data_IF_220924679381
#
_entry.id   IF_220924679381
#
_cell.length_a   1.000
_cell.length_b   1.000
_cell.length_c   1.000
_cell.angle_alpha   90.00
_cell.angle_beta   90.00
_cell.angle_gamma   90.00
#
_symmetry.space_group_name_H-M   'P 1'
#
loop_
_entity.id
_entity.type
_entity.pdbx_description
1 polymer ?
#
# COMPACT_ATOMS: atom_id res chain seq x y z
N UNK A 1 11.73 -15.23 -0.60
CA UNK A 1 10.93 -14.35 -1.75
C UNK A 1 11.65 -12.90 -0.86
N UNK A 2 12.76 -12.53 -1.51
CA UNK A 2 13.16 -11.04 -1.18
C UNK A 2 12.48 -10.03 -1.86
N UNK A 3 11.64 -9.54 -0.99
CA UNK A 3 10.89 -8.00 -1.18
C UNK A 3 11.49 -6.86 -0.45
N UNK A 4 12.17 -5.65 -1.59
CA UNK A 4 12.21 -4.34 -0.62
C UNK A 4 11.75 -3.26 -1.96
N UNK A 5 11.75 -2.49 -0.87
CA UNK A 5 11.54 -1.04 -1.79
C UNK A 5 13.26 -0.30 -2.52
N UNK A 6 13.10 0.33 -3.27
CA UNK A 6 13.98 0.84 -3.90
C UNK A 6 14.93 2.23 -2.93
N UNK A 7 16.13 2.53 -3.31
CA UNK A 7 16.57 3.23 -2.05
C UNK A 7 15.93 4.65 -2.52
N UNK A 8 15.39 4.91 -3.72
CA UNK A 8 14.82 6.26 -3.80
C UNK A 8 13.63 6.40 -3.56
N UNK A 9 12.62 5.55 -3.36
CA UNK A 9 11.65 4.93 -2.99
C UNK A 9 10.35 4.65 -4.60
N UNK A 10 11.09 4.83 -5.28
CA UNK A 10 9.87 4.73 -6.25
C UNK A 10 9.79 3.30 -7.44
N UNK A 11 10.63 2.21 -6.87
CA UNK A 11 10.62 0.93 -7.43
C UNK A 11 10.24 -0.22 -6.25
N UNK A 12 9.74 -1.53 -6.79
CA UNK A 12 9.80 -2.51 -6.05
C UNK A 12 10.49 -3.25 -6.28
N UNK A 13 11.29 -4.06 -5.68
CA UNK A 13 12.04 -5.10 -6.21
C UNK A 13 11.83 -6.67 -5.56
N UNK A 14 11.82 -7.37 -6.39
CA UNK A 14 11.14 -9.45 -6.10
C UNK A 14 13.21 -9.54 -6.37
N UNK A 15 13.43 -10.24 -5.66
CA UNK A 15 14.93 -10.93 -5.98
C UNK A 15 15.98 -10.51 -6.50
N UNK A 16 15.99 -9.07 -6.41
CA UNK A 16 16.41 -7.73 -7.04
C UNK A 16 16.49 -7.53 -8.26
N UNK A 17 14.87 -7.59 -8.72
CA UNK A 17 14.44 -7.22 -9.79
C UNK A 17 13.14 -6.73 -9.55
N UNK A 18 13.13 -5.05 -10.45
CA UNK A 18 12.53 -4.46 -10.40
C UNK A 18 11.22 -4.97 -11.30
N UNK A 19 10.09 -4.90 -10.15
CA UNK A 19 8.57 -5.53 -11.02
C UNK A 19 7.54 -4.65 -10.93
N UNK A 20 7.81 -3.33 -10.09
CA UNK A 20 7.24 -2.50 -10.61
C UNK A 20 7.41 -0.95 -10.13
N UNK A 21 7.53 -0.03 -10.64
CA UNK A 21 7.98 1.55 -10.48
C UNK A 21 6.79 3.12 -10.65
N UNK A 22 6.82 3.47 -9.72
CA UNK A 22 5.74 4.33 -9.46
C UNK A 22 6.38 5.66 -9.67
N UNK A 23 6.35 6.12 -11.13
CA UNK A 23 7.04 7.50 -11.48
C UNK A 23 6.11 8.71 -10.82
N UNK A 24 5.07 9.02 -10.27
CA UNK A 24 4.13 9.86 -9.68
C UNK A 24 4.71 9.94 -7.71
N UNK A 25 4.32 8.64 -7.22
CA UNK A 25 4.48 8.21 -6.10
C UNK A 25 5.26 7.60 -5.40
N UNK A 26 5.47 8.57 -4.31
CA UNK A 26 7.10 7.53 -3.30
C UNK A 26 6.15 6.22 -2.45
N UNK A 27 7.28 5.71 -2.39
CA UNK A 27 7.13 4.24 -1.41
C UNK A 27 7.94 4.47 -0.39
N UNK A 28 7.58 3.58 0.80
CA UNK A 28 8.00 3.71 2.31
C UNK A 28 8.55 2.23 2.48
N UNK A 29 10.03 1.91 2.73
CA UNK A 29 10.75 0.84 2.88
C UNK A 29 9.92 0.44 4.28
N UNK A 30 8.82 0.76 4.83
CA UNK A 30 8.10 0.37 6.09
C UNK A 30 6.75 -0.19 6.13
N UNK A 31 6.46 0.43 4.69
CA UNK A 31 4.79 0.65 4.29
C UNK A 31 4.57 -0.58 3.09
N UNK A 32 5.25 -1.77 3.29
CA UNK A 32 4.85 -2.94 2.12
C UNK A 32 4.84 -4.36 2.82
N UNK A 33 4.19 -5.26 2.03
CA UNK A 33 4.15 -6.66 2.74
C UNK A 33 3.74 -7.68 1.50
N UNK A 34 3.40 -8.48 1.99
CA UNK A 34 2.93 -9.87 1.16
C UNK A 34 1.94 -10.82 1.83
N UNK A 35 1.24 -10.77 1.30
CA UNK A 35 -0.48 -11.93 2.11
C UNK A 35 -1.02 -12.64 0.18
N UNK A 36 -1.28 -14.14 0.92
CA UNK A 36 -1.73 -14.86 -0.41
C UNK A 36 -0.91 -14.25 -1.54
N UNK A 37 0.53 -14.93 -1.55
CA UNK A 37 1.43 -14.67 -3.35
C UNK A 37 0.95 -13.54 -3.56
N UNK A 38 -0.14 -12.26 -2.83
CA UNK A 38 -0.04 -10.42 -3.63
C UNK A 38 1.22 -10.22 -2.88
N UNK A 39 1.42 -9.01 -3.37
CA UNK A 39 2.13 -7.45 -3.02
C UNK A 39 1.46 -6.31 -2.20
N UNK A 40 1.49 -6.32 -1.20
CA UNK A 40 0.75 -4.62 -0.91
C UNK A 40 1.43 -3.60 -0.59
N UNK A 41 1.49 -2.56 -1.15
CA UNK A 41 2.63 -1.49 -1.02
C UNK A 41 1.21 -0.42 -0.84
N UNK A 42 2.01 0.59 -0.04
CA UNK A 42 1.56 1.86 0.02
C UNK A 42 2.12 2.73 -0.67
N UNK A 43 1.27 3.72 -1.44
CA UNK A 43 2.06 5.04 -2.13
C UNK A 43 1.52 5.81 -1.45
N UNK A 44 2.89 6.92 -1.06
CA UNK A 44 2.88 8.18 -0.31
C UNK A 44 2.99 9.39 -1.80
N UNK A 45 2.33 10.18 -1.25
CA UNK A 45 2.52 12.07 -2.12
C UNK A 45 1.45 11.62 -3.35
N UNK A 46 0.81 11.89 -4.00
CA UNK A 46 -0.17 12.93 -3.24
C UNK A 46 -1.99 12.40 -2.33
N UNK A 47 -1.79 10.50 -3.22
CA UNK A 47 -2.57 9.89 -3.07
C UNK A 47 -2.85 9.04 -2.11
N UNK A 48 -1.70 9.01 -1.24
CA UNK A 48 -2.03 7.89 0.26
C UNK A 48 -2.54 6.40 -0.54
N UNK A 49 -2.86 5.93 -1.45
CA UNK A 49 -3.14 5.00 -2.11
C UNK A 49 -2.40 3.62 -1.91
N UNK A 50 -3.22 2.98 -1.38
CA UNK A 50 -2.78 0.99 -1.54
C UNK A 50 -3.14 0.41 -2.20
N UNK A 51 -2.24 -0.30 -3.31
CA UNK A 51 -2.16 -0.91 -3.73
C UNK A 51 -1.78 -2.37 -3.79
N UNK A 52 -2.32 -3.26 -4.52
CA UNK A 52 -2.02 -4.88 -4.98
C UNK A 52 -1.37 -4.79 -5.63
N UNK A 53 -0.64 -5.70 -6.34
CA UNK A 53 0.31 -5.83 -7.37
C UNK A 53 0.94 -7.32 -7.36
N UNK A 54 0.82 -8.17 -8.38
CA UNK A 54 1.11 -9.82 -8.03
C UNK A 54 2.94 -9.76 -8.33
N UNK A 55 3.57 -10.38 -8.62
CA UNK A 55 4.82 -10.99 -8.70
C UNK A 55 5.67 -10.41 -10.11
N UNK A 56 4.76 -10.52 -11.03
CA UNK A 56 4.92 -9.88 -12.49
C UNK A 56 4.96 -8.37 -12.48
N UNK A 57 4.58 -7.73 -11.35
CA UNK A 57 4.23 -6.27 -11.33
C UNK A 57 2.73 -6.06 -11.68
N UNK A 58 1.99 -6.99 -11.96
CA UNK A 58 0.57 -6.23 -12.46
C UNK A 58 -0.30 -6.38 -11.50
N UNK A 59 -1.06 -4.98 -11.59
CA UNK A 59 -1.80 -4.50 -10.65
C UNK A 59 -3.31 -4.86 -10.63
N UNK A 60 -3.40 -5.51 -9.54
CA UNK A 60 -4.81 -6.31 -9.20
C UNK A 60 -6.01 -5.34 -8.82
N UNK A 61 -5.85 -4.32 -8.04
CA UNK A 61 -6.49 -3.06 -7.32
C UNK A 61 -5.96 -2.30 -6.52
N UNK A 62 -7.15 -1.16 -6.63
CA UNK A 62 -6.13 0.03 -5.83
C UNK A 62 -7.07 0.43 -5.11
N UNK A 63 -6.80 1.01 -3.60
CA UNK A 63 -7.85 1.78 -2.71
C UNK A 63 -7.53 3.27 -2.97
N UNK A 64 -8.24 4.18 -3.62
CA UNK A 64 -8.00 5.35 -3.37
C UNK A 64 -7.99 6.15 -1.76
N UNK A 65 -7.17 7.10 -1.56
CA UNK A 65 -7.49 7.91 -0.62
C UNK A 65 -8.09 9.07 -1.34
N UNK A 66 -9.33 9.41 -1.44
CA UNK A 66 -10.30 10.26 -1.76
C UNK A 66 -10.38 11.65 -1.25
N UNK A 67 -9.37 11.43 -0.53
CA UNK A 67 -9.31 12.88 0.92
C UNK A 67 -7.90 13.93 0.18
N UNK A 68 -8.55 15.34 -0.05
CA UNK A 68 -8.29 16.38 -0.46
C UNK A 68 -7.16 16.67 0.58
N UNK A 69 -7.03 16.78 1.60
CA UNK A 69 -6.31 16.85 2.97
C UNK A 69 -4.99 16.08 3.14
N UNK A 70 -3.89 16.32 1.88
CA UNK A 70 -2.69 15.13 2.00
C UNK A 70 -1.38 15.47 3.64
N UNK A 71 -2.22 15.99 4.75
CA UNK A 71 -1.67 16.81 5.89
C UNK A 71 -1.22 15.69 6.94
N UNK A 72 -1.62 14.19 6.88
CA UNK A 72 -1.36 13.41 8.14
C UNK A 72 -0.63 12.89 8.06
N UNK A 73 -0.16 13.22 9.45
CA UNK A 73 1.50 12.30 9.62
C UNK A 73 0.99 10.76 10.35
N UNK A 74 -0.12 10.42 10.59
CA UNK A 74 -0.17 8.99 10.71
C UNK A 74 -0.29 8.22 9.97
N UNK A 75 0.50 7.69 9.77
CA UNK A 75 0.84 6.96 8.46
C UNK A 75 0.87 4.94 9.05
N UNK A 76 -0.13 4.50 9.51
CA UNK A 76 -0.59 3.30 9.86
C UNK A 76 -0.38 2.27 9.24
N UNK A 77 0.00 1.70 9.00
CA UNK A 77 -0.08 0.11 7.88
C UNK A 77 0.71 -1.34 8.74
N UNK A 78 -0.07 -2.37 8.42
CA UNK A 78 -0.30 -3.46 9.13
C UNK A 78 -0.52 -4.79 8.51
N UNK A 79 -0.04 -6.12 8.00
CA UNK A 79 -0.80 -6.98 7.39
C UNK A 79 -0.70 -8.00 8.57
N UNK A 80 -1.93 -8.41 8.67
CA UNK A 80 -2.34 -9.68 9.81
C UNK A 80 -3.84 -10.18 9.76
N UNK A 81 -3.55 -11.37 10.22
CA UNK A 81 -5.17 -12.13 10.45
C UNK A 81 -5.74 -12.57 8.80
N UNK A 82 -5.01 -12.11 7.96
CA UNK A 82 -5.60 -12.06 6.78
C UNK A 82 -5.80 -11.25 5.97
N UNK A 83 -5.88 -9.84 7.04
CA UNK A 83 -6.61 -8.46 6.15
C UNK A 83 -5.51 -7.70 6.36
N UNK A 84 -5.55 -6.57 5.57
CA UNK A 84 -4.50 -5.55 5.72
C UNK A 84 -5.13 -3.86 6.13
N UNK A 85 -4.73 -3.57 7.38
CA UNK A 85 -4.96 -2.46 8.01
C UNK A 85 -3.98 -0.87 7.76
N UNK A 86 -4.77 0.00 7.80
CA UNK A 86 -4.11 1.19 7.21
C UNK A 86 -4.90 2.23 7.59
N UNK A 87 -3.59 3.34 7.99
CA UNK A 87 -4.33 5.02 8.46
C UNK A 87 -4.44 5.36 6.80
N UNK A 88 -5.85 5.68 5.90
CA UNK A 88 -6.09 6.83 5.22
C UNK A 88 -6.23 8.21 6.00
N UNK A 89 -5.73 9.02 5.60
CA UNK A 89 -6.01 10.27 5.88
C UNK A 89 -7.42 10.82 6.79
N UNK A 90 -8.24 10.51 6.89
CA UNK A 90 -9.31 10.84 8.02
C UNK A 90 -9.97 9.46 8.62
N UNK A 91 -9.17 8.38 8.20
CA UNK A 91 -9.57 7.03 8.64
C UNK A 91 -8.74 6.02 8.84
N UNK A 92 -8.72 4.84 10.07
CA UNK A 92 -7.92 3.81 9.71
C UNK A 92 -9.03 2.32 9.01
N UNK A 93 -8.94 2.33 8.26
CA UNK A 93 -9.47 0.64 7.50
C UNK A 93 -8.91 -0.04 7.42
N UNK A 94 -9.85 -1.10 7.47
CA UNK A 94 -9.36 -2.54 7.32
C UNK A 94 -9.83 -2.84 5.66
N UNK A 95 -9.08 -3.66 4.90
CA UNK A 95 -9.37 -3.95 3.39
C UNK A 95 -8.84 -5.29 3.71
N UNK A 96 -10.11 -5.82 2.72
CA UNK A 96 -9.93 -7.44 2.24
C UNK A 96 -9.06 -7.34 1.06
N UNK A 97 -7.63 -8.50 1.37
CA UNK A 97 -6.49 -8.56 0.39
C UNK A 97 -7.36 -9.02 -0.98
N UNK A 98 -8.46 -9.59 -1.18
CA UNK A 98 -9.05 -10.30 -2.74
C UNK A 98 -9.20 -9.30 -3.52
N UNK A 99 -9.83 -8.63 -3.09
CA UNK A 99 -10.78 -7.40 -3.74
C UNK A 99 -10.32 -6.04 -3.57
N UNK A 100 -9.51 -5.34 -2.84
CA UNK A 100 -9.23 -4.14 -2.39
C UNK A 100 -10.66 -3.81 -1.60
N UNK A 101 -11.58 -4.37 -0.93
CA UNK A 101 -12.89 -3.87 -0.20
C UNK A 101 -12.42 -3.10 0.53
N UNK A 102 -12.99 -2.21 1.00
CA UNK A 102 -12.93 -1.50 2.58
C UNK A 102 -14.13 -2.25 3.00
N UNK A 103 -13.76 -3.02 4.48
CA UNK A 103 -14.70 -4.04 5.17
C UNK A 103 -15.00 -3.15 5.98
N UNK A 104 -14.43 -2.50 7.37
CA UNK A 104 -14.74 -1.49 8.44
C UNK A 104 -13.68 0.15 8.00
N UNK A 105 -14.27 1.14 8.69
CA UNK A 105 -13.72 2.09 8.45
C UNK A 105 -13.86 2.77 10.00
N UNK A 106 -13.13 3.56 10.47
CA UNK A 106 -13.08 4.10 11.82
C UNK A 106 -12.47 5.70 11.59
N UNK A 107 -13.41 6.69 11.28
CA UNK A 107 -12.46 8.04 11.43
C UNK A 107 -12.05 8.32 13.05
N UNK A 108 -10.67 9.11 12.78
CA UNK A 108 -10.13 9.64 13.94
C UNK A 108 -10.89 10.68 14.87
N UNK A 109 -11.36 10.72 16.04
CA UNK A 109 -12.03 11.28 16.85
C UNK A 109 -10.94 12.57 16.87
#
# INVERSE_FOLDING_TARGET
MNLRISDDGHSVLLDNKIIYTSKEYEMSKRFFGTINGKIIIRLFRDNNNIICIDKDGTLIWEVEDTTEDHRDPYQAFDIRNNFIFASVTLANVKIDPHTGKILEQTYAK
#
